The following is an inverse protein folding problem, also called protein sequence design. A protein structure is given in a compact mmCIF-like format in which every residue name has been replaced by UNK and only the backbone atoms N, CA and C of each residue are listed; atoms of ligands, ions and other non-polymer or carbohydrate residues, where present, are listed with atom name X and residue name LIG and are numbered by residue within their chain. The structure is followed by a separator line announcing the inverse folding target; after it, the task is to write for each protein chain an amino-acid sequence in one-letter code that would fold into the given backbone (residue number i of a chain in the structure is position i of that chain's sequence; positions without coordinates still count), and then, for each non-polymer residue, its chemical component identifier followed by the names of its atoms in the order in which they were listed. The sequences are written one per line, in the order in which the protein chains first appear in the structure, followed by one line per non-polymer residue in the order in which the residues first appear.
data_IF_574813871263
#
_entry.id   IF_574813871263
#
_cell.length_a   1.000
_cell.length_b   1.000
_cell.length_c   1.000
_cell.angle_alpha   90.00
_cell.angle_beta   90.00
_cell.angle_gamma   90.00
#
_symmetry.space_group_name_H-M   'P 1'
#
loop_
_entity.id
_entity.type
_entity.pdbx_description
1 polymer ?
#
# COMPACT_ATOMS: atom_id res chain seq x y z
N UNK A 1 -3.21 -18.54 -14.73
CA UNK A 1 -1.63 -18.36 -15.27
C UNK A 1 -1.31 -19.81 -15.34
N UNK A 2 -0.80 -19.65 -16.49
CA UNK A 2 -0.87 -21.53 -17.15
C UNK A 2 0.40 -22.04 -16.44
N UNK A 3 1.58 -21.64 -16.08
CA UNK A 3 2.76 -22.10 -15.75
C UNK A 3 2.99 -21.10 -14.32
N UNK A 4 3.14 -22.24 -13.21
CA UNK A 4 3.66 -21.41 -12.28
C UNK A 4 5.21 -21.23 -11.58
N UNK A 5 5.32 -19.76 -12.18
CA UNK A 5 6.49 -19.38 -11.60
C UNK A 5 7.06 -18.31 -10.27
N UNK A 6 6.84 -17.37 -10.46
CA UNK A 6 7.00 -16.45 -9.09
C UNK A 6 5.39 -16.45 -8.25
N UNK A 7 4.52 -16.81 -8.78
CA UNK A 7 2.96 -16.19 -8.00
C UNK A 7 2.87 -16.69 -6.92
N UNK A 8 2.95 -18.27 -6.04
CA UNK A 8 2.83 -18.12 -4.92
C UNK A 8 4.02 -17.51 -3.66
N UNK A 9 4.94 -16.72 -4.75
CA UNK A 9 6.03 -15.60 -3.37
C UNK A 9 5.19 -14.52 -3.42
N UNK A 10 5.16 -13.99 -4.84
CA UNK A 10 4.51 -12.73 -5.02
C UNK A 10 2.99 -12.91 -3.92
N UNK A 11 2.26 -13.45 -4.27
CA UNK A 11 1.20 -13.49 -2.97
C UNK A 11 1.87 -13.70 -1.54
N UNK A 12 2.37 -14.42 -0.92
CA UNK A 12 2.58 -14.35 0.48
C UNK A 12 3.18 -12.86 0.51
N UNK A 13 3.83 -12.35 -0.34
CA UNK A 13 4.74 -11.00 -0.20
C UNK A 13 3.56 -9.81 -0.29
N UNK A 14 2.23 -9.81 -0.90
CA UNK A 14 1.18 -9.46 -0.90
C UNK A 14 0.21 -9.55 0.34
N UNK A 15 0.08 -10.88 0.85
CA UNK A 15 -0.51 -11.07 2.26
C UNK A 15 -0.02 -10.07 3.02
N UNK A 16 1.66 -10.63 3.46
CA UNK A 16 2.28 -10.24 4.47
C UNK A 16 2.18 -8.28 4.49
N UNK A 17 1.86 -7.49 2.98
CA UNK A 17 2.18 -6.45 3.32
C UNK A 17 0.36 -5.81 3.73
N UNK A 18 -0.22 -6.43 3.31
CA UNK A 18 -1.78 -6.37 3.15
C UNK A 18 -2.57 -4.91 4.09
N UNK A 19 -1.98 -5.07 4.99
CA UNK A 19 -2.26 -4.15 6.16
C UNK A 19 -1.64 -2.74 5.47
N UNK A 20 -0.66 -2.53 4.92
CA UNK A 20 0.10 -1.50 4.43
C UNK A 20 0.53 -0.61 6.06
N UNK A 21 0.94 0.49 6.04
CA UNK A 21 2.00 1.37 7.18
C UNK A 21 0.75 1.65 8.35
N UNK A 22 -0.03 0.82 8.72
CA UNK A 22 -1.41 1.18 9.47
C UNK A 22 -1.47 0.03 10.49
N UNK A 23 -2.10 1.11 11.97
CA UNK A 23 -2.21 -0.60 12.72
C UNK A 23 -3.67 -0.53 12.61
N UNK A 24 -3.66 -2.39 12.43
CA UNK A 24 -5.06 -2.80 12.20
C UNK A 24 -5.01 -3.73 13.53
N UNK A 25 -5.84 -3.83 14.47
CA UNK A 25 -5.43 -4.32 15.67
C UNK A 25 -6.26 -6.13 15.75
N UNK A 26 -7.03 -5.69 14.56
CA UNK A 26 -7.55 -7.49 13.99
C UNK A 26 -8.20 -7.16 12.36
N UNK A 27 -7.49 -8.10 12.20
CA UNK A 27 -7.66 -8.64 10.51
C UNK A 27 -7.52 -10.13 10.27
N UNK A 28 -8.27 -10.71 9.25
CA UNK A 28 -7.79 -11.56 8.41
C UNK A 28 -7.75 -11.40 7.15
N UNK A 29 -6.11 -11.88 6.81
CA UNK A 29 -5.79 -11.97 5.05
C UNK A 29 -5.64 -12.95 4.62
N UNK A 30 -7.24 -13.27 3.63
CA UNK A 30 -7.09 -14.50 3.03
C UNK A 30 -6.31 -14.17 1.11
N UNK A 31 -5.61 -14.75 0.86
CA UNK A 31 -4.66 -14.94 -0.28
C UNK A 31 -4.51 -16.31 -1.03
N UNK A 32 -5.18 -15.72 -2.16
CA UNK A 32 -5.54 -17.07 -3.47
C UNK A 32 -4.84 -17.02 -4.76
N UNK A 33 -3.78 -17.91 -5.42
CA UNK A 33 -3.56 -18.14 -6.35
C UNK A 33 -4.51 -18.87 -7.26
N UNK A 34 -4.88 -18.34 -8.62
CA UNK A 34 -5.21 -18.97 -9.34
C UNK A 34 -5.05 -19.77 -10.73
N UNK A 35 -4.84 -20.61 -11.11
CA UNK A 35 -4.69 -20.80 -12.58
C UNK A 35 -5.47 -20.04 -13.67
N UNK A 36 -4.71 -19.41 -14.68
CA UNK A 36 -5.87 -19.00 -15.54
C UNK A 36 -5.45 -19.08 -17.37
N UNK A 37 -5.95 -18.84 -18.26
CA UNK A 37 -5.62 -19.24 -19.42
C UNK A 37 -5.30 -18.28 -20.20
N UNK A 38 -4.57 -16.96 -19.23
CA UNK A 38 -3.63 -16.27 -19.46
C UNK A 38 -2.33 -16.37 -19.70
N UNK A 39 -1.76 -15.56 -20.49
CA UNK A 39 -0.41 -15.64 -20.73
C UNK A 39 0.22 -15.45 -19.01
N UNK A 40 1.43 -15.94 -19.44
CA UNK A 40 2.09 -15.93 -17.41
C UNK A 40 2.39 -14.87 -17.08
N UNK A 41 2.36 -14.27 -15.89
CA UNK A 41 2.81 -13.26 -15.66
C UNK A 41 4.16 -13.37 -14.82
N UNK A 42 5.42 -12.87 -15.07
CA UNK A 42 6.35 -12.40 -14.10
C UNK A 42 6.27 -11.53 -13.03
N UNK A 43 7.42 -11.74 -11.88
CA UNK A 43 7.46 -10.54 -10.82
C UNK A 43 7.51 -9.61 -11.48
N UNK A 44 6.93 -8.64 -11.43
CA UNK A 44 7.52 -7.00 -10.92
C UNK A 44 7.97 -6.57 -9.49
N UNK A 45 8.71 -5.58 -9.87
CA UNK A 45 9.62 -4.86 -8.49
C UNK A 45 8.53 -4.30 -7.21
N UNK A 46 8.50 -4.62 -6.22
CA UNK A 46 7.68 -4.46 -5.27
C UNK A 46 6.70 -6.27 -5.18
N UNK A 47 6.85 -6.61 -6.24
CA UNK A 47 6.64 -8.21 -5.94
C UNK A 47 5.74 -8.58 -5.03
N UNK A 48 4.22 -7.66 -5.30
CA UNK A 48 3.36 -7.81 -4.63
C UNK A 48 3.08 -6.86 -3.74
N UNK A 49 3.85 -6.13 -3.12
CA UNK A 49 3.27 -5.20 -2.52
C UNK A 49 2.94 -3.83 -2.98
N UNK A 50 3.03 -3.95 -4.31
CA UNK A 50 2.50 -2.79 -5.09
C UNK A 50 0.99 -2.92 -5.79
N UNK A 51 0.62 -4.01 -5.43
CA UNK A 51 -0.46 -4.36 -6.00
C UNK A 51 -1.88 -4.35 -4.34
N UNK A 52 -0.91 -4.87 -3.69
CA UNK A 52 -2.01 -4.80 -2.07
C UNK A 52 -1.87 -3.31 -1.68
N UNK A 53 -0.48 -2.61 -1.50
CA UNK A 53 -0.71 -0.91 -1.51
C UNK A 53 -1.81 -0.11 -1.96
N UNK A 54 -1.84 -0.65 -3.17
CA UNK A 54 -3.03 0.35 -3.93
C UNK A 54 -4.31 -0.03 -3.83
N UNK A 55 -4.57 -1.16 -3.38
CA UNK A 55 -5.45 -1.24 -2.48
C UNK A 55 -5.91 -1.33 -1.57
N UNK A 56 -4.92 -1.30 -0.46
CA UNK A 56 -4.72 -0.57 1.04
C UNK A 56 -5.39 1.34 0.51
N UNK A 57 -4.08 1.88 -0.02
CA UNK A 57 -4.56 3.38 0.17
C UNK A 57 -5.96 3.56 -0.62
N UNK A 58 -6.57 2.98 -1.26
CA UNK A 58 -7.76 3.07 -2.37
C UNK A 58 -9.16 2.78 -1.23
N UNK A 59 -8.77 1.87 -0.18
CA UNK A 59 -9.95 1.65 0.58
C UNK A 59 -9.23 2.93 1.66
N UNK A 60 -8.15 3.27 2.43
CA UNK A 60 -7.91 4.62 3.16
C UNK A 60 -8.65 5.82 2.88
N UNK A 61 -8.31 5.85 1.19
CA UNK A 61 -9.71 7.31 0.82
C UNK A 61 -11.41 7.01 0.83
N UNK A 62 -11.20 5.74 0.32
CA UNK A 62 -12.74 5.58 0.44
C UNK A 62 -13.51 5.92 2.05
N UNK A 63 -12.70 5.14 2.81
CA UNK A 63 -13.03 5.44 4.22
C UNK A 63 -13.39 6.79 4.64
N UNK A 64 -12.07 7.62 4.42
CA UNK A 64 -12.10 8.64 4.59
C UNK A 64 -12.72 9.79 4.04
N UNK A 65 -13.66 9.68 2.75
CA UNK A 65 -14.68 9.61 2.12
C UNK A 65 -16.25 10.03 3.09
N UNK A 66 -16.33 8.39 3.03
CA UNK A 66 -17.51 7.96 3.89
C UNK A 66 -18.03 8.58 5.19
N UNK A 67 -16.33 9.02 6.05
CA UNK A 67 -16.49 9.15 7.67
C UNK A 67 -16.34 10.51 7.56
N UNK A 68 -16.36 11.34 5.87
CA UNK A 68 -16.50 13.11 6.03
C UNK A 68 -15.02 13.61 7.15
N UNK A 69 -14.09 12.32 6.51
CA UNK A 69 -12.68 13.22 7.14
C UNK A 69 -11.42 13.21 6.20
N UNK A 70 -10.54 14.26 6.77
CA UNK A 70 -9.32 14.49 5.40
C UNK A 70 -8.44 13.33 5.78
N UNK A 71 -8.27 12.40 4.31
CA UNK A 71 -7.24 11.67 3.72
C UNK A 71 -6.17 11.44 4.54
N UNK A 72 -5.27 12.09 4.46
CA UNK A 72 -4.19 12.66 5.62
C UNK A 72 -3.92 12.35 7.16
N UNK A 73 -5.63 12.88 7.47
CA UNK A 73 -5.78 13.05 8.74
C UNK A 73 -6.08 11.19 9.12
N UNK A 74 -7.03 10.21 8.14
CA UNK A 74 -7.03 9.21 8.12
C UNK A 74 -5.82 8.61 8.42
N UNK A 75 -4.72 8.63 7.62
CA UNK A 75 -3.66 8.20 7.66
C UNK A 75 -2.74 8.38 8.30
N UNK A 76 -3.00 9.56 9.29
CA UNK A 76 -2.16 10.50 10.62
C UNK A 76 -2.53 9.14 11.70
N UNK A 77 -3.76 9.04 11.97
CA UNK A 77 -4.59 8.79 13.26
C UNK A 77 -4.15 6.82 13.34
N UNK A 78 -3.83 6.26 12.43
CA UNK A 78 -3.81 4.97 12.40
C UNK A 78 -2.24 4.69 11.60
N UNK A 79 -1.36 5.40 11.84
CA UNK A 79 0.00 5.38 11.31
C UNK A 79 0.60 4.23 12.50
N UNK A 80 1.64 3.47 11.82
CA UNK A 80 2.45 2.92 12.90
C UNK A 80 3.31 3.56 13.71
N UNK A 81 3.54 3.39 14.52
CA UNK A 81 4.33 3.73 15.83
C UNK A 81 5.44 2.52 16.28
N UNK A 82 6.59 3.06 17.18
CA UNK A 82 7.40 2.13 17.66
C UNK A 82 6.50 1.50 18.91
N UNK A 83 6.79 -0.14 18.85
CA UNK A 83 5.96 -0.57 19.88
C UNK A 83 4.74 -1.44 19.71
N UNK A 84 4.05 -0.78 18.05
CA UNK A 84 2.66 -1.92 17.75
C UNK A 84 3.42 -3.07 17.38
N UNK A 85 2.20 -3.39 17.37
CA UNK A 85 2.29 -5.06 16.59
C UNK A 85 1.41 -4.89 15.22
N UNK A 86 2.67 -5.62 13.99
CA UNK A 86 1.65 -5.87 12.52
C UNK A 86 0.64 -6.83 12.71
N UNK A 87 -0.10 -6.77 11.80
CA UNK A 87 -0.92 -8.05 11.77
C UNK A 87 -0.06 -9.88 11.65
N UNK A 88 1.17 -9.48 10.86
CA UNK A 88 2.25 -10.44 11.07
C UNK A 88 2.58 -11.03 11.97
N UNK A 89 2.54 -10.37 13.35
CA UNK A 89 2.57 -10.31 14.43
C UNK A 89 4.14 -9.84 15.37
N UNK A 90 4.53 -9.23 13.96
CA UNK A 90 5.80 -8.70 14.21
C UNK A 90 5.71 -7.64 15.32
N UNK A 91 6.58 -7.30 15.80
CA UNK A 91 6.36 -5.87 17.31
C UNK A 91 7.78 -4.50 16.09
N UNK A 92 7.14 -3.83 16.15
CA UNK A 92 8.47 -2.75 15.66
C UNK A 92 8.94 -1.95 17.03
N UNK A 93 10.75 -2.83 17.22
CA UNK A 93 11.61 -2.48 17.74
C UNK A 93 12.24 -1.34 17.63
N UNK A 94 12.42 -0.75 16.27
CA UNK A 94 12.91 0.33 15.57
C UNK A 94 12.07 1.51 14.91
N UNK A 95 12.89 2.49 14.86
CA UNK A 95 12.49 3.84 14.03
C UNK A 95 10.87 3.57 13.69
N UNK A 96 9.85 3.87 13.33
CA UNK A 96 8.74 3.85 12.49
C UNK A 96 7.75 5.50 11.63
N UNK A 97 9.03 6.06 11.31
CA UNK A 97 8.44 7.70 11.05
C UNK A 97 7.61 8.00 10.15
N UNK A 98 6.50 6.94 10.43
CA UNK A 98 4.98 6.88 9.21
C UNK A 98 4.54 8.05 9.35
N UNK A 99 4.34 8.73 10.34
CA UNK A 99 3.50 9.64 10.93
C UNK A 99 4.43 11.17 10.18
N UNK A 100 5.74 11.46 9.99
CA UNK A 100 6.03 12.41 10.01
C UNK A 100 6.27 11.79 8.29
N UNK A 101 6.67 10.74 7.35
CA UNK A 101 6.56 10.82 6.20
C UNK A 101 5.28 11.46 6.01
N UNK A 102 3.89 10.92 5.95
CA UNK A 102 3.02 11.29 5.91
C UNK A 102 2.48 12.70 5.94
N UNK A 103 3.15 13.32 7.02
CA UNK A 103 2.72 14.92 6.91
C UNK A 103 3.94 15.21 6.07
N UNK A 104 5.43 15.04 5.60
CA UNK A 104 6.21 15.48 4.69
C UNK A 104 5.37 15.38 3.65
N UNK A 105 5.07 14.68 3.35
CA UNK A 105 4.36 14.68 1.63
C UNK A 105 3.23 15.33 1.93
N UNK A 106 2.35 15.06 2.59
CA UNK A 106 1.15 16.33 2.54
C UNK A 106 1.72 17.90 2.26
N UNK A 107 2.52 17.99 3.27
CA UNK A 107 2.98 19.37 3.30
C UNK A 107 3.94 20.01 1.76
N UNK A 108 4.25 18.63 1.06
CA UNK A 108 4.96 19.15 -0.20
C UNK A 108 4.09 20.05 -1.25
N UNK A 109 4.44 21.10 -1.61
CA UNK A 109 3.70 21.77 -2.72
C UNK A 109 3.39 20.94 -4.01
N UNK A 110 2.35 20.71 -4.33
CA UNK A 110 1.51 20.17 -5.70
C UNK A 110 2.45 20.78 -6.67
N UNK A 111 2.83 20.05 -8.15
CA UNK A 111 2.83 21.08 -9.11
C UNK A 111 2.42 22.18 -9.49
N UNK A 112 2.72 22.98 -10.09
CA UNK A 112 1.75 24.24 -11.18
C UNK A 112 0.43 23.91 -11.64
N UNK A 113 -0.27 24.20 -12.20
CA UNK A 113 -0.95 23.89 -12.96
C UNK A 113 -0.77 23.60 -14.48
N UNK A 114 -0.89 22.93 -15.12
CA UNK A 114 -0.42 22.39 -16.59
C UNK A 114 1.16 21.91 -16.41
N UNK A 115 1.95 21.96 -15.23
CA UNK A 115 2.83 21.55 -15.39
C UNK A 115 3.57 19.96 -15.62
N UNK A 116 2.16 18.94 -15.88
CA UNK A 116 2.49 17.99 -16.66
C UNK A 116 2.05 17.74 -17.59
N UNK A 117 1.31 19.09 -18.38
CA UNK A 117 1.33 19.11 -19.50
C UNK A 117 2.44 19.52 -20.36
N UNK A 118 2.97 20.09 -20.07
CA UNK A 118 4.41 20.36 -20.13
C UNK A 118 5.25 19.11 -20.32
N UNK A 119 5.10 18.04 -19.90
CA UNK A 119 6.35 17.12 -19.42
C UNK A 119 5.85 15.96 -20.40
N UNK A 120 4.42 16.39 -20.79
CA UNK A 120 3.90 15.35 -22.12
C UNK A 120 4.28 15.94 -23.59
N UNK A 121 4.97 16.69 -24.23
CA UNK A 121 5.59 16.68 -25.08
C UNK A 121 7.13 15.79 -24.76
N UNK A 122 7.79 15.29 -24.14
CA UNK A 122 9.51 14.83 -24.19
C UNK A 122 8.99 13.31 -24.20
N UNK A 123 8.31 12.92 -25.39
CA UNK A 123 8.30 11.62 -25.50
C UNK A 123 9.05 11.65 -27.26
#
# INVERSE_FOLDING_TARGET
MAYQSSSAAVLANATCLAAGPYLVPNGVIDGKVVRTNNPPCGAMRGFGAVQSTFAVEAQMDKLAHSLGLDPVEVRLRNALKPGDTLLTGQVITGAAPVAELIRACADHPLPAPGALDAASHLS
#
